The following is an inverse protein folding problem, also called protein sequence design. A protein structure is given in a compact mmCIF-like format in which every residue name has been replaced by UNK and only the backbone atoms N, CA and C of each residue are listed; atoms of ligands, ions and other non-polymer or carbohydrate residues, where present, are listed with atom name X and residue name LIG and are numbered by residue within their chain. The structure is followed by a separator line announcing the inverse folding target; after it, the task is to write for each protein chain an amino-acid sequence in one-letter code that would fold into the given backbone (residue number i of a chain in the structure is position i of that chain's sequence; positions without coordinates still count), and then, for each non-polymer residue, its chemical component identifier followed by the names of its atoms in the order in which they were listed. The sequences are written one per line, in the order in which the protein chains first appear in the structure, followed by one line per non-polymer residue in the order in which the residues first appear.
data_IF_801095231319
#
_entry.id   IF_801095231319
#
_cell.length_a   1.000
_cell.length_b   1.000
_cell.length_c   1.000
_cell.angle_alpha   90.00
_cell.angle_beta   90.00
_cell.angle_gamma   90.00
#
_symmetry.space_group_name_H-M   'P 1'
#
loop_
_entity.id
_entity.type
_entity.pdbx_description
1 polymer ?
#
# COMPACT_ATOMS: atom_id res chain seq x y z
N UNK A 1 25.20 3.98 24.61
CA UNK A 1 23.69 3.79 24.19
C UNK A 1 22.95 4.87 23.73
N UNK A 2 23.18 5.24 22.23
CA UNK A 2 22.00 5.99 21.07
C UNK A 2 20.69 5.67 21.48
N UNK A 3 19.70 5.85 22.20
CA UNK A 3 18.19 5.65 22.00
C UNK A 3 18.29 6.11 20.60
N UNK A 4 17.81 4.48 19.25
CA UNK A 4 17.26 5.19 18.09
C UNK A 4 15.54 5.69 18.80
N UNK A 5 15.66 7.08 18.35
CA UNK A 5 13.71 7.70 18.34
C UNK A 5 13.54 7.53 16.88
N UNK A 6 12.69 6.33 17.26
CA UNK A 6 11.56 6.20 15.54
C UNK A 6 10.14 7.46 15.58
N UNK A 7 9.82 7.67 14.91
CA UNK A 7 8.96 8.89 14.25
C UNK A 7 8.23 8.11 13.47
N UNK A 8 6.51 7.82 13.88
CA UNK A 8 5.37 7.84 12.91
C UNK A 8 4.83 8.50 12.44
N UNK A 9 4.93 8.69 10.49
CA UNK A 9 3.92 9.57 9.75
C UNK A 9 2.78 9.11 9.02
N UNK A 10 2.39 9.55 8.71
CA UNK A 10 0.65 9.04 7.85
C UNK A 10 0.48 7.71 8.04
N UNK A 11 -0.04 7.44 9.69
CA UNK A 11 -0.88 6.17 9.65
C UNK A 11 -2.16 5.90 9.41
N UNK A 12 -2.65 5.11 9.15
CA UNK A 12 -3.63 4.12 8.73
C UNK A 12 -4.20 3.37 9.62
N UNK A 13 -5.01 2.70 10.17
CA UNK A 13 -5.69 1.48 11.10
C UNK A 13 -6.83 0.84 10.44
N UNK A 14 -6.92 -0.46 10.61
CA UNK A 14 -8.09 -0.83 10.13
C UNK A 14 -8.28 -2.46 11.23
N UNK A 15 -9.57 -2.55 11.47
CA UNK A 15 -10.00 -3.81 12.51
C UNK A 15 -10.19 -4.74 11.87
N UNK A 16 -9.78 -6.28 12.59
CA UNK A 16 -10.56 -7.00 11.63
C UNK A 16 -11.97 -7.11 12.57
N UNK A 17 -12.67 -9.12 12.67
CA UNK A 17 -13.79 -9.07 13.11
C UNK A 17 -13.79 -9.38 14.45
N UNK A 18 -12.30 -9.90 15.15
CA UNK A 18 -11.75 -10.25 16.22
C UNK A 18 -11.53 -8.96 17.20
N UNK A 19 -11.97 -7.74 16.59
CA UNK A 19 -11.33 -6.68 17.25
C UNK A 19 -9.92 -6.17 17.27
N UNK A 20 -8.59 -7.07 16.25
CA UNK A 20 -7.74 -7.13 16.75
C UNK A 20 -7.36 -5.60 15.81
N UNK A 21 -6.68 -4.54 16.03
CA UNK A 21 -6.02 -3.47 15.49
C UNK A 21 -4.52 -3.53 14.85
N UNK A 22 -4.68 -3.63 13.32
CA UNK A 22 -3.71 -3.17 12.54
C UNK A 22 -3.33 -1.74 12.08
N UNK A 23 -2.22 -1.08 12.21
CA UNK A 23 -1.72 0.18 12.28
C UNK A 23 -0.62 0.24 11.16
N UNK A 24 -0.93 0.79 9.99
CA UNK A 24 0.35 0.89 8.98
C UNK A 24 0.95 2.26 9.44
N UNK A 25 2.16 2.78 9.00
CA UNK A 25 2.94 4.09 8.90
C UNK A 25 4.16 4.18 8.06
N UNK A 26 4.56 5.23 7.79
CA UNK A 26 5.96 5.50 7.28
C UNK A 26 6.86 5.73 9.21
N UNK A 27 7.65 4.81 9.08
CA UNK A 27 8.30 4.88 10.29
C UNK A 27 9.89 5.51 10.01
N UNK A 28 10.20 6.84 10.94
CA UNK A 28 11.69 7.52 10.37
C UNK A 28 12.42 7.08 11.67
N UNK A 29 13.62 6.96 11.67
CA UNK A 29 14.45 7.20 12.52
C UNK A 29 14.96 8.69 12.60
N UNK A 30 16.03 8.69 13.49
CA UNK A 30 17.40 10.27 13.43
C UNK A 30 18.25 10.01 12.06
N UNK A 31 18.56 8.54 11.81
CA UNK A 31 19.42 8.76 10.72
C UNK A 31 18.82 8.54 9.30
N UNK A 32 17.58 9.09 9.07
CA UNK A 32 16.81 9.28 7.86
C UNK A 32 16.46 8.46 7.11
N UNK A 33 16.38 7.02 7.83
CA UNK A 33 16.38 5.42 7.03
C UNK A 33 14.51 5.99 7.42
N UNK A 34 13.46 5.68 6.06
CA UNK A 34 12.38 5.72 6.20
C UNK A 34 12.19 3.83 5.68
N UNK A 35 11.11 3.35 6.22
CA UNK A 35 10.19 2.19 5.98
C UNK A 35 8.87 2.03 6.55
N UNK A 36 8.06 1.42 5.87
CA UNK A 36 7.19 0.74 5.80
C UNK A 36 6.51 -0.09 6.70
N UNK A 37 5.76 0.03 7.87
CA UNK A 37 5.42 -0.68 8.93
C UNK A 37 4.40 -0.87 9.31
N UNK A 38 4.03 -2.33 9.84
CA UNK A 38 2.78 -2.85 10.34
C UNK A 38 2.78 -3.18 11.74
N UNK A 39 1.70 -2.39 12.46
CA UNK A 39 1.96 -3.00 13.71
C UNK A 39 0.29 -3.13 14.31
N UNK A 40 0.63 -4.59 15.02
CA UNK A 40 -1.07 -5.09 15.40
C UNK A 40 -1.34 -4.85 16.53
N UNK A 41 -2.10 -4.73 17.22
CA UNK A 41 -2.54 -5.15 18.38
C UNK A 41 -3.94 -5.91 18.65
N UNK A 42 -3.10 -7.11 19.49
CA UNK A 42 -3.99 -8.33 19.16
C UNK A 42 -3.94 -8.70 20.85
N UNK A 43 -5.28 -8.90 21.09
CA UNK A 43 -4.97 -9.55 23.02
C UNK A 43 -4.38 -8.59 23.86
N UNK A 44 -4.42 -7.31 23.93
CA UNK A 44 -3.37 -6.72 24.82
C UNK A 44 -1.58 -6.75 24.39
N UNK A 45 -1.30 -7.47 23.63
CA UNK A 45 -0.21 -7.36 22.79
C UNK A 45 0.42 -6.85 21.76
N UNK A 46 1.43 -6.25 21.23
CA UNK A 46 1.77 -5.29 20.49
C UNK A 46 2.88 -5.93 19.85
N UNK A 47 2.37 -5.92 18.29
CA UNK A 47 4.01 -6.86 17.31
C UNK A 47 3.91 -5.99 16.29
N UNK A 48 5.52 -5.44 16.03
CA UNK A 48 5.89 -4.57 14.94
C UNK A 48 6.84 -5.46 13.91
N UNK A 49 5.80 -5.08 12.91
CA UNK A 49 6.57 -5.75 10.99
C UNK A 49 7.24 -5.51 10.50
N UNK A 50 8.05 -5.23 9.65
CA UNK A 50 9.11 -4.34 8.70
C UNK A 50 8.41 -4.76 7.47
N UNK A 51 7.91 -4.03 6.65
CA UNK A 51 7.33 -4.44 5.38
C UNK A 51 8.30 -4.02 4.32
N UNK A 52 8.78 -2.40 4.22
CA UNK A 52 9.77 -2.33 3.74
C UNK A 52 10.44 -1.55 4.34
N UNK A 53 12.30 -1.11 3.84
CA UNK A 53 12.52 -0.27 4.25
C UNK A 53 13.51 0.38 3.13
N UNK A 54 14.07 1.78 3.44
CA UNK A 54 15.62 2.22 2.20
C UNK A 54 16.37 1.59 3.11
N UNK A 55 17.29 0.57 2.60
CA UNK A 55 18.52 0.08 2.81
C UNK A 55 19.51 1.25 2.88
N UNK A 56 19.63 1.67 1.79
CA UNK A 56 20.63 2.84 1.23
C UNK A 56 20.20 4.43 1.30
N UNK A 57 19.53 5.16 1.94
CA UNK A 57 19.28 6.51 2.19
C UNK A 57 18.73 7.18 0.97
N UNK A 58 18.24 6.21 -0.15
CA UNK A 58 17.49 7.08 -1.35
C UNK A 58 16.26 6.64 -1.50
N UNK A 59 15.62 5.65 -0.94
CA UNK A 59 14.22 5.81 -1.00
C UNK A 59 13.58 5.97 0.06
N UNK A 60 11.85 6.77 -0.36
CA UNK A 60 10.95 7.24 0.70
C UNK A 60 9.85 6.71 0.34
N UNK A 61 9.04 6.33 1.45
CA UNK A 61 7.85 6.54 1.47
C UNK A 61 6.87 7.23 1.73
N UNK A 62 5.62 6.83 0.79
CA UNK A 62 4.93 7.87 1.41
C UNK A 62 3.28 7.13 1.56
N UNK A 63 2.57 7.70 2.51
CA UNK A 63 0.79 7.59 2.91
C UNK A 63 0.63 6.34 2.79
N UNK A 64 1.08 4.96 3.53
CA UNK A 64 0.70 3.63 3.33
C UNK A 64 -0.78 3.80 3.91
N UNK A 65 -2.06 3.33 3.15
CA UNK A 65 -3.21 2.29 3.23
C UNK A 65 -3.37 0.79 3.63
N UNK A 66 -4.04 1.04 4.58
CA UNK A 66 -3.89 -0.59 4.86
C UNK A 66 -5.77 -0.96 4.63
N UNK A 67 -6.00 -1.94 4.39
CA UNK A 67 -7.28 -2.52 4.21
C UNK A 67 -7.06 -4.62 4.96
N UNK A 68 -8.19 -4.69 5.66
CA UNK A 68 -8.24 -5.93 5.86
C UNK A 68 -9.60 -6.47 5.41
N UNK A 69 -9.54 -7.32 4.02
CA UNK A 69 -10.41 -8.31 3.51
C UNK A 69 -10.27 -10.21 3.39
N UNK A 70 -11.02 -10.13 3.70
CA UNK A 70 -11.44 -12.15 3.54
C UNK A 70 -9.90 -12.62 4.23
N UNK A 71 -9.60 -11.94 5.49
CA UNK A 71 -8.71 -12.46 6.35
C UNK A 71 -6.97 -12.31 5.88
N UNK A 72 -7.05 -11.43 5.21
CA UNK A 72 -5.95 -10.45 4.51
C UNK A 72 -5.71 -9.63 4.82
N UNK A 73 -4.53 -9.40 4.74
CA UNK A 73 -4.05 -7.72 4.91
C UNK A 73 -3.46 -7.40 3.65
N UNK A 74 -3.88 -5.93 3.29
CA UNK A 74 -3.58 -5.65 1.87
C UNK A 74 -3.02 -4.47 2.54
N UNK A 75 -1.76 -3.92 2.03
CA UNK A 75 -0.85 -2.54 2.54
C UNK A 75 -0.66 -1.73 1.10
N UNK A 76 -1.11 -0.64 0.53
CA UNK A 76 -0.73 -0.01 -0.31
C UNK A 76 0.23 1.21 -0.20
N UNK A 77 1.24 1.57 -0.98
CA UNK A 77 1.65 2.62 -0.60
C UNK A 77 2.57 3.21 -2.02
N UNK A 78 3.06 4.23 -1.75
CA UNK A 78 3.87 4.82 -2.81
C UNK A 78 5.78 4.83 -2.18
N UNK A 79 6.49 4.06 -3.02
CA UNK A 79 7.77 3.93 -2.81
C UNK A 79 8.57 4.95 -4.40
N UNK A 80 9.10 6.07 -3.57
CA UNK A 80 10.26 6.59 -4.15
C UNK A 80 11.72 6.21 -4.38
N UNK A 81 11.95 6.18 -5.35
CA UNK A 81 13.60 5.39 -5.29
C UNK A 81 13.92 6.55 -6.48
N UNK A 82 15.05 7.65 -6.04
CA UNK A 82 15.47 8.72 -6.71
C UNK A 82 14.02 9.67 -7.18
N UNK A 83 14.00 9.76 -8.47
CA UNK A 83 12.97 10.40 -9.13
C UNK A 83 11.69 9.47 -9.50
N UNK A 84 11.84 8.01 -9.95
CA UNK A 84 10.75 7.09 -9.91
C UNK A 84 10.07 6.50 -9.06
N UNK A 85 8.55 6.70 -8.77
CA UNK A 85 7.77 6.63 -7.90
C UNK A 85 7.10 5.11 -8.17
N UNK A 86 6.58 4.22 -7.62
CA UNK A 86 5.98 3.37 -7.64
C UNK A 86 5.12 2.75 -7.03
N UNK A 87 3.62 2.22 -7.12
CA UNK A 87 2.34 2.27 -6.32
C UNK A 87 2.88 0.19 -5.74
N UNK A 88 2.71 0.59 -5.04
CA UNK A 88 3.13 -0.80 -3.79
C UNK A 88 1.54 -1.29 -3.64
N UNK A 89 1.63 -2.76 -3.96
CA UNK A 89 0.84 -3.52 -3.20
C UNK A 89 1.39 -5.03 -2.57
N UNK A 90 1.20 -4.26 -1.30
CA UNK A 90 1.66 -5.50 0.30
C UNK A 90 0.62 -6.75 -0.01
N UNK A 91 0.23 -7.93 -0.08
CA UNK A 91 -0.80 -8.81 0.49
C UNK A 91 -0.24 -9.78 1.18
N UNK A 92 -0.57 -9.94 2.62
CA UNK A 92 -0.43 -11.21 3.42
C UNK A 92 -1.67 -11.61 3.97
N UNK A 93 -2.00 -13.10 4.36
CA UNK A 93 -2.53 -13.85 5.82
C UNK A 93 -2.14 -13.30 6.39
N UNK A 94 -2.91 -13.38 7.69
CA UNK A 94 -3.17 -12.62 9.21
C UNK A 94 -1.90 -13.18 9.71
N UNK A 95 -1.63 -14.14 9.86
CA UNK A 95 0.28 -14.83 10.08
C UNK A 95 1.20 -14.05 9.46
N UNK A 96 0.82 -13.24 8.64
CA UNK A 96 2.07 -12.34 8.21
C UNK A 96 2.75 -13.11 7.09
N UNK A 97 2.36 -14.33 6.72
CA UNK A 97 2.96 -14.91 5.04
C UNK A 97 2.56 -13.73 4.04
N UNK A 98 3.38 -13.07 3.05
CA UNK A 98 2.88 -12.33 2.36
C UNK A 98 3.71 -12.22 0.83
N UNK A 99 3.44 -11.00 -0.20
CA UNK A 99 4.32 -10.94 -1.11
C UNK A 99 3.83 -9.47 -1.35
N UNK A 100 5.14 -8.49 -1.83
CA UNK A 100 4.92 -7.54 -2.70
C UNK A 100 4.95 -7.84 -4.01
N UNK A 101 3.79 -6.63 -4.31
CA UNK A 101 3.72 -6.42 -5.88
C UNK A 101 4.27 -5.14 -6.45
N UNK A 102 4.51 -4.96 -7.12
CA UNK A 102 4.87 -3.42 -8.07
C UNK A 102 3.25 -3.79 -8.94
N UNK A 103 2.54 -2.24 -8.36
CA UNK A 103 1.48 -2.63 -9.57
C UNK A 103 1.68 -1.68 -10.29
N UNK A 104 2.27 -0.37 -10.38
CA UNK A 104 2.61 0.77 -11.44
C UNK A 104 4.01 1.23 -11.30
N UNK A 105 4.87 1.06 -12.31
CA UNK A 105 6.40 1.46 -11.93
C UNK A 105 6.76 3.00 -13.30
N UNK A 106 5.68 3.19 -13.80
CA UNK A 106 5.54 4.18 -15.28
C UNK A 106 5.27 5.28 -14.76
N UNK A 107 4.45 6.02 -14.15
CA UNK A 107 3.07 6.22 -14.30
C UNK A 107 3.25 7.86 -12.96
N UNK A 108 4.61 7.16 -12.46
CA UNK A 108 4.82 8.62 -11.17
C UNK A 108 3.61 9.02 -10.69
N UNK A 109 3.18 7.89 -9.81
CA UNK A 109 2.21 7.92 -9.12
C UNK A 109 2.23 8.79 -7.78
N UNK A 110 1.53 9.95 -7.00
CA UNK A 110 1.59 11.11 -6.48
C UNK A 110 1.02 10.88 -4.55
N UNK A 111 -0.41 10.07 -4.96
CA UNK A 111 -1.14 9.54 -4.03
C UNK A 111 -1.85 7.89 -4.08
N UNK A 112 -2.43 7.19 -3.01
CA UNK A 112 -3.03 6.00 -3.59
C UNK A 112 -4.14 6.01 -1.91
N UNK A 113 -5.25 5.04 -2.57
CA UNK A 113 -6.19 5.24 -1.27
C UNK A 113 -6.47 3.35 -1.80
N UNK A 114 -7.09 2.47 -0.75
CA UNK A 114 -7.18 1.65 -0.46
C UNK A 114 -8.48 1.18 -0.03
N UNK A 115 -9.47 0.52 -0.53
CA UNK A 115 -11.23 0.47 -0.40
C UNK A 115 -11.45 -0.91 -0.94
N UNK A 116 -12.54 -1.58 -0.92
CA UNK A 116 -12.93 -2.73 -1.22
C UNK A 116 -14.98 -2.41 -1.29
N UNK A 117 -14.73 -2.99 -2.58
CA UNK A 117 -16.79 -2.95 -2.57
C UNK A 117 -16.57 -4.35 -2.89
N UNK A 118 -18.24 -4.62 -1.65
CA UNK A 118 -17.92 -6.21 -1.59
C UNK A 118 -16.63 -6.94 -1.37
N UNK A 119 -16.26 -8.11 -2.39
CA UNK A 119 -15.16 -8.75 -2.36
C UNK A 119 -13.81 -7.88 -3.16
N UNK A 120 -14.05 -7.12 -3.85
CA UNK A 120 -13.41 -6.79 -5.00
C UNK A 120 -12.58 -5.71 -4.03
N UNK A 121 -10.84 -5.60 -4.72
CA UNK A 121 -10.26 -4.68 -3.48
C UNK A 121 -10.01 -3.58 -4.92
N UNK A 122 -10.38 -2.33 -3.99
CA UNK A 122 -10.48 -1.41 -5.10
C UNK A 122 -8.94 -0.12 -4.80
N UNK A 123 -8.08 0.24 -5.64
CA UNK A 123 -6.72 0.92 -5.55
C UNK A 123 -7.07 2.03 -6.49
N UNK A 124 -7.29 3.40 -6.23
CA UNK A 124 -7.07 4.47 -6.68
C UNK A 124 -5.99 5.12 -6.32
N UNK A 125 -5.64 5.40 -7.30
CA UNK A 125 -4.69 6.65 -7.29
C UNK A 125 -4.34 7.61 -7.99
N UNK A 126 -3.46 8.33 -8.00
CA UNK A 126 -3.36 9.63 -9.07
C UNK A 126 -2.28 10.12 -9.13
N UNK A 127 -1.87 10.57 -10.31
CA UNK A 127 -0.63 10.99 -10.74
C UNK A 127 -0.53 12.68 -11.49
N UNK A 128 0.31 13.19 -11.78
CA UNK A 128 -0.10 14.61 -12.50
C UNK A 128 -0.97 15.26 -13.12
N UNK A 129 -1.27 14.07 -14.00
CA UNK A 129 -1.94 14.18 -15.53
C UNK A 129 -3.86 13.91 -14.80
N UNK A 130 -3.77 12.84 -13.96
CA UNK A 130 -5.16 12.03 -14.35
C UNK A 130 -5.22 11.40 -12.63
N UNK A 131 -6.74 10.78 -12.28
CA UNK A 131 -6.83 9.64 -11.12
C UNK A 131 -7.41 8.26 -11.95
N UNK A 132 -6.63 7.52 -11.18
CA UNK A 132 -7.47 6.04 -12.26
C UNK A 132 -7.52 4.94 -10.91
N UNK A 133 -8.12 4.51 -10.92
CA UNK A 133 -8.58 3.46 -10.65
C UNK A 133 -8.18 1.45 -10.87
N UNK A 134 -7.76 1.36 -9.97
CA UNK A 134 -7.17 -0.03 -10.54
C UNK A 134 -8.42 -1.18 -9.75
N UNK A 135 -8.82 -2.20 -10.08
CA UNK A 135 -10.27 -2.69 -9.79
C UNK A 135 -8.90 -3.94 -9.73
N UNK A 136 -9.15 -5.11 -8.21
CA UNK A 136 -8.82 -6.41 -8.22
C UNK A 136 -9.59 -7.45 -8.03
N UNK A 137 -9.81 -8.32 -8.46
CA UNK A 137 -11.18 -9.09 -8.47
C UNK A 137 -10.57 -10.13 -7.65
N UNK A 138 -10.64 -10.22 -6.25
CA UNK A 138 -10.21 -11.16 -5.33
C UNK A 138 -10.70 -12.79 -5.69
N UNK A 139 -11.57 -12.84 -6.52
CA UNK A 139 -12.19 -14.64 -6.51
C UNK A 139 -11.11 -15.42 -7.35
N UNK A 140 -10.37 -14.86 -7.68
CA UNK A 140 -9.34 -15.98 -8.32
C UNK A 140 -8.03 -16.14 -7.37
N UNK A 141 -7.67 -16.50 -7.35
CA UNK A 141 -6.34 -17.29 -6.10
C UNK A 141 -4.85 -16.51 -7.03
N UNK A 142 -5.54 -16.49 -7.88
CA UNK A 142 -4.13 -15.57 -8.34
C UNK A 142 -4.11 -13.92 -8.98
N UNK A 143 -3.14 -13.40 -8.90
CA UNK A 143 -2.89 -11.79 -8.44
C UNK A 143 -2.49 -11.63 -9.85
N UNK A 144 -3.82 -11.93 -10.94
CA UNK A 144 -3.00 -11.75 -12.27
C UNK A 144 -3.90 -10.88 -13.38
N UNK A 145 -4.92 -10.54 -12.48
CA UNK A 145 -6.28 -9.93 -13.26
C UNK A 145 -6.42 -8.66 -12.79
N UNK A 146 -5.67 -7.42 -12.81
CA UNK A 146 -5.94 -5.79 -13.25
C UNK A 146 -6.59 -6.03 -14.40
N UNK A 147 -8.10 -5.21 -13.88
CA UNK A 147 -8.62 -3.86 -14.56
C UNK A 147 -8.11 -2.57 -14.57
N UNK A 148 -7.65 -2.06 -14.97
CA UNK A 148 -7.71 -0.68 -14.89
C UNK A 148 -8.60 0.18 -15.75
N UNK A 149 -9.62 0.86 -14.79
CA UNK A 149 -10.28 1.55 -15.15
C UNK A 149 -9.96 3.63 -14.49
N UNK A 150 -9.39 3.89 -15.61
CA UNK A 150 -9.10 5.44 -15.82
C UNK A 150 -10.32 6.47 -15.87
N UNK A 151 -10.21 7.24 -14.93
CA UNK A 151 -11.15 8.29 -14.34
C UNK A 151 -10.27 9.96 -14.63
N UNK A 152 -10.63 10.02 -16.47
CA UNK A 152 -10.02 11.24 -16.54
C UNK A 152 -11.02 12.40 -15.80
N UNK A 153 -10.30 13.85 -15.76
CA UNK A 153 -10.70 15.18 -15.32
C UNK A 153 -11.75 15.49 -16.61
N UNK A 154 -12.39 15.74 -16.03
CA UNK A 154 -13.47 16.76 -17.11
C UNK A 154 -13.19 17.14 -18.29
N UNK A 155 -13.30 16.52 -19.41
CA UNK A 155 -12.55 17.22 -21.10
C UNK A 155 -11.81 16.00 -21.53
N UNK A 156 -11.37 15.06 -21.32
CA UNK A 156 -10.81 14.17 -22.09
C UNK A 156 -11.36 12.93 -22.22
N UNK A 157 -10.72 12.18 -23.08
CA UNK A 157 -11.25 10.69 -23.78
C UNK A 157 -10.57 9.15 -23.11
N UNK A 158 -11.17 8.70 -22.75
CA UNK A 158 -10.88 7.33 -21.94
C UNK A 158 -10.00 6.31 -22.65
N UNK A 159 -8.93 5.76 -22.29
CA UNK A 159 -8.17 4.98 -22.94
C UNK A 159 -7.93 3.43 -21.64
N UNK A 160 -9.06 2.48 -21.49
CA UNK A 160 -8.60 1.36 -20.94
C UNK A 160 -7.58 0.55 -21.55
N UNK A 161 -6.50 0.48 -20.84
CA UNK A 161 -5.70 -1.30 -20.47
C UNK A 161 -5.54 -2.03 -19.99
N UNK A 162 -5.66 -3.22 -20.42
CA UNK A 162 -5.73 -4.92 -19.59
C UNK A 162 -3.58 -5.00 -19.66
N UNK A 163 -3.58 -5.02 -18.41
CA UNK A 163 -2.03 -4.80 -18.45
C UNK A 163 -2.43 -6.70 -17.50
N UNK A 164 -1.84 -7.45 -19.21
CA UNK A 164 -1.77 -8.77 -18.78
C UNK A 164 -0.26 -8.91 -18.63
N UNK A 165 0.48 -9.38 -17.77
CA UNK A 165 1.65 -10.26 -17.48
C UNK A 165 1.99 -11.16 -16.86
#
# INVERSE_FOLDING_TARGET
MTNEVHTYADPDAETDNNGNIYFTAVQRDNKNFSSIVLIINSGGSQKNYLIDSNQNGTIKFDKPKILILQNKIYITFIKKEDEKKQLILFSSNLDLTGNQFTLLSSDNPNSASLKNHNQDLLISYSNDEEINLLVYYTNSNTLNNFKICEFESPGKKIKGQNIIK
#
